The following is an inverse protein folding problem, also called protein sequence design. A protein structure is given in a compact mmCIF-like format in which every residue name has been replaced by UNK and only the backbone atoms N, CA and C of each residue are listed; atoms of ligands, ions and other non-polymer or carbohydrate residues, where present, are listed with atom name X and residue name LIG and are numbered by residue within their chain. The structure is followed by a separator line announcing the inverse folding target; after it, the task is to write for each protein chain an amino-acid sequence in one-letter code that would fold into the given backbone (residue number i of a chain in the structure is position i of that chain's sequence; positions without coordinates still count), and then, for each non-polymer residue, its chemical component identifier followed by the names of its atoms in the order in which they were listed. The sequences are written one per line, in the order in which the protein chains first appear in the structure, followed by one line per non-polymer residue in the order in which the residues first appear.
data_IF_199224056096
#
_entry.id   IF_199224056096
#
_cell.length_a   1.000
_cell.length_b   1.000
_cell.length_c   1.000
_cell.angle_alpha   90.00
_cell.angle_beta   90.00
_cell.angle_gamma   90.00
#
_symmetry.space_group_name_H-M   'P 1'
#
loop_
_entity.id
_entity.type
_entity.pdbx_description
1 polymer ?
#
# COMPACT_ATOMS: atom_id res chain seq x y z
N UNK A 1 -7.95 20.27 -2.09
CA UNK A 1 -8.46 19.91 -1.71
C UNK A 1 -7.21 18.39 -1.68
N UNK A 2 -7.09 18.00 0.00
CA UNK A 2 -6.82 17.19 0.45
C UNK A 2 -6.51 15.85 -0.10
N UNK A 3 -5.38 15.36 -0.95
CA UNK A 3 -4.78 14.23 -1.98
C UNK A 3 -3.72 13.43 -0.68
N UNK A 4 -3.70 12.18 -1.03
CA UNK A 4 -2.84 11.32 -0.42
C UNK A 4 -1.70 10.50 -1.98
N UNK A 5 -0.70 10.79 -2.45
CA UNK A 5 0.11 10.34 -3.35
C UNK A 5 0.90 8.67 -2.88
N UNK A 6 0.67 8.31 -3.48
CA UNK A 6 1.52 6.40 -3.07
C UNK A 6 2.79 6.43 -3.73
N UNK A 7 3.35 6.08 -2.59
CA UNK A 7 5.13 5.86 -3.06
C UNK A 7 5.14 4.60 -2.75
N UNK A 8 6.19 3.93 -3.38
CA UNK A 8 6.62 2.64 -2.99
C UNK A 8 7.92 2.84 -2.64
N UNK A 9 8.04 2.12 -1.49
CA UNK A 9 9.53 2.01 -0.27
C UNK A 9 10.57 1.33 -0.92
N UNK A 10 10.75 0.34 0.03
CA UNK A 10 11.56 -0.89 -0.12
C UNK A 10 10.93 -1.99 -0.89
N UNK A 11 11.66 -2.80 -1.73
CA UNK A 11 11.06 -3.96 -2.13
C UNK A 11 12.22 -4.78 -1.66
N UNK A 12 12.00 -5.98 -0.79
CA UNK A 12 13.02 -6.95 -0.11
C UNK A 12 13.11 -8.27 -1.70
N UNK A 13 13.99 -8.97 -1.79
CA UNK A 13 14.10 -10.05 -2.73
C UNK A 13 13.46 -11.00 -2.39
N UNK A 14 12.26 -11.40 -3.13
CA UNK A 14 10.97 -12.15 -2.39
C UNK A 14 11.66 -14.07 -2.36
N UNK A 15 11.34 -14.39 -1.15
CA UNK A 15 11.75 -15.32 -0.83
C UNK A 15 11.19 -16.52 -1.21
N UNK A 16 9.38 -16.12 -1.31
CA UNK A 16 8.60 -17.57 -1.55
C UNK A 16 7.59 -16.82 -2.95
N UNK A 17 7.01 -17.63 -3.66
CA UNK A 17 5.97 -17.08 -4.49
C UNK A 17 4.81 -16.41 -3.82
N UNK A 18 4.02 -16.23 -2.87
CA UNK A 18 3.36 -15.07 -2.12
C UNK A 18 4.48 -13.51 -1.92
N UNK A 19 5.23 -14.20 -2.09
CA UNK A 19 5.77 -12.43 -1.48
C UNK A 19 6.24 -11.59 -3.04
N UNK A 20 6.05 -12.77 -4.35
CA UNK A 20 6.49 -12.09 -5.57
C UNK A 20 4.90 -11.39 -5.55
N UNK A 21 3.87 -12.51 -5.69
CA UNK A 21 2.30 -11.59 -5.73
C UNK A 21 2.01 -10.75 -5.19
N UNK A 22 2.24 -10.49 -3.37
CA UNK A 22 2.36 -9.13 -2.75
C UNK A 22 2.99 -7.90 -3.78
N UNK A 23 4.10 -8.14 -3.79
CA UNK A 23 4.99 -7.34 -4.81
C UNK A 23 4.76 -7.01 -5.75
N UNK A 24 4.42 -7.61 -6.76
CA UNK A 24 3.39 -7.34 -7.87
C UNK A 24 1.85 -6.39 -7.57
N UNK A 25 0.94 -6.94 -6.50
CA UNK A 25 -0.19 -6.03 -6.14
C UNK A 25 0.47 -4.98 -6.34
N UNK A 26 1.35 -4.97 -4.75
CA UNK A 26 1.52 -3.27 -4.32
C UNK A 26 2.17 -2.81 -5.60
N UNK A 27 2.88 -3.42 -6.24
CA UNK A 27 3.63 -2.41 -7.49
C UNK A 27 2.71 -1.69 -8.30
N UNK A 28 1.62 -2.35 -8.85
CA UNK A 28 0.36 -1.50 -9.11
C UNK A 28 -0.65 -0.29 -8.48
N UNK A 29 0.13 -0.31 -7.37
CA UNK A 29 -0.69 0.82 -6.62
C UNK A 29 0.82 2.51 -6.75
N UNK A 30 1.90 2.35 -7.02
CA UNK A 30 2.83 3.40 -7.52
C UNK A 30 2.10 4.59 -7.88
N UNK A 31 2.65 5.44 -7.63
CA UNK A 31 2.28 6.93 -8.19
C UNK A 31 0.48 7.26 -7.99
N UNK A 32 -0.19 6.50 -7.62
CA UNK A 32 -1.52 6.56 -7.22
C UNK A 32 -1.88 7.83 -6.56
N UNK A 33 -3.02 8.26 -7.25
CA UNK A 33 -3.44 9.71 -6.48
C UNK A 33 -4.36 9.51 -5.58
N UNK A 34 -4.68 9.45 -4.48
CA UNK A 34 -6.08 9.15 -3.79
C UNK A 34 -6.55 10.30 -3.11
N UNK A 35 -7.67 10.67 -2.74
CA UNK A 35 -8.35 11.75 -2.11
C UNK A 35 -8.70 11.28 -0.52
N UNK A 36 -8.63 12.38 0.46
CA UNK A 36 -8.68 12.36 1.81
C UNK A 36 -9.89 11.02 2.01
N UNK A 37 -10.92 11.62 1.37
CA UNK A 37 -12.67 10.68 1.87
C UNK A 37 -12.35 9.26 1.20
N UNK A 38 -11.14 8.88 0.75
CA UNK A 38 -10.87 7.65 -0.44
C UNK A 38 -10.65 7.02 0.30
N UNK A 39 -9.59 7.54 1.75
CA UNK A 39 -7.91 6.63 2.08
C UNK A 39 -8.33 5.63 3.05
N UNK A 40 -9.42 5.34 3.36
CA UNK A 40 -9.77 3.96 4.43
C UNK A 40 -10.44 2.99 3.68
N UNK A 41 -11.12 3.35 2.38
CA UNK A 41 -11.45 2.28 1.59
C UNK A 41 -10.51 2.00 0.79
N UNK A 42 -9.67 2.57 0.50
CA UNK A 42 -8.13 2.14 -0.32
C UNK A 42 -7.47 1.33 0.72
N UNK A 43 -7.16 1.58 2.17
CA UNK A 43 -6.30 1.07 3.10
C UNK A 43 -7.07 -0.66 3.00
N UNK A 44 -8.09 -0.29 3.32
CA UNK A 44 -9.13 -1.85 3.30
C UNK A 44 -8.83 -2.93 1.92
N UNK A 45 -9.16 -2.32 0.99
CA UNK A 45 -8.24 -2.70 -0.45
C UNK A 45 -7.42 -3.48 -0.51
N UNK A 46 -6.22 -2.87 -0.05
CA UNK A 46 -5.12 -3.16 0.61
C UNK A 46 -5.09 -4.65 1.21
N UNK A 47 -5.09 -4.45 2.18
CA UNK A 47 -5.58 -5.37 3.22
C UNK A 47 -6.36 -6.53 2.82
N UNK A 48 -7.77 -6.46 2.30
CA UNK A 48 -8.48 -7.18 1.46
C UNK A 48 -7.51 -7.89 0.48
N UNK A 49 -6.51 -7.18 -0.89
CA UNK A 49 -6.27 -7.78 -1.47
C UNK A 49 -4.90 -8.88 -0.99
N UNK A 50 -4.17 -8.39 -0.02
CA UNK A 50 -3.38 -9.16 0.92
C UNK A 50 -3.57 -10.72 1.19
N UNK A 51 -5.05 -10.35 1.89
CA UNK A 51 -5.39 -11.43 2.16
C UNK A 51 -5.87 -12.38 1.31
N UNK A 52 -6.61 -12.01 0.37
CA UNK A 52 -6.68 -13.10 -0.53
C UNK A 52 -5.70 -13.27 -1.72
N UNK A 53 -4.48 -12.94 -1.22
CA UNK A 53 -3.26 -13.60 -1.86
C UNK A 53 -2.60 -14.18 -0.77
N UNK A 54 -2.54 -14.37 0.35
CA UNK A 54 -2.38 -15.51 1.38
C UNK A 54 -3.10 -16.13 1.30
N UNK A 55 -4.39 -16.55 1.09
CA UNK A 55 -5.45 -17.75 0.90
C UNK A 55 -5.27 -18.24 -0.51
N UNK A 56 -4.87 -17.86 -1.55
CA UNK A 56 -4.49 -18.40 -2.76
C UNK A 56 -2.63 -19.06 -2.66
N UNK A 57 -2.51 -18.44 -1.58
CA UNK A 57 -0.74 -19.56 -1.80
C UNK A 57 -1.01 -20.14 0.08
N UNK A 58 -1.66 -20.78 -0.01
CA UNK A 58 -2.08 -21.54 1.37
C UNK A 58 -0.92 -22.07 2.06
N UNK A 59 0.32 -22.06 1.05
CA UNK A 59 1.79 -23.34 1.63
C UNK A 59 2.65 -22.07 1.60
N UNK A 60 2.43 -20.81 1.77
CA UNK A 60 3.54 -19.97 2.27
C UNK A 60 3.09 -19.09 3.51
N UNK A 61 4.25 -18.96 4.11
CA UNK A 61 4.11 -18.30 5.44
C UNK A 61 3.28 -16.81 5.16
N UNK A 62 1.92 -17.02 6.13
CA UNK A 62 0.85 -15.45 5.57
C UNK A 62 1.47 -14.20 6.04
N UNK A 63 1.53 -13.16 5.30
CA UNK A 63 1.91 -12.12 5.32
C UNK A 63 0.95 -10.70 5.64
N UNK A 64 1.22 -10.25 6.97
CA UNK A 64 0.55 -8.94 7.78
C UNK A 64 0.34 -7.66 7.83
N UNK A 65 -0.67 -7.58 7.37
CA UNK A 65 -0.52 -5.92 6.82
C UNK A 65 -0.36 -5.17 8.09
N UNK A 66 0.57 -4.25 8.08
CA UNK A 66 0.65 -3.23 9.26
C UNK A 66 0.79 -2.28 8.70
N UNK A 67 -0.63 -1.53 8.67
CA UNK A 67 -1.03 0.31 8.45
C UNK A 67 -0.53 0.92 9.96
N UNK A 68 0.30 1.81 9.78
CA UNK A 68 0.55 2.63 10.75
C UNK A 68 0.80 4.04 10.43
N UNK A 69 0.31 5.49 10.98
CA UNK A 69 -0.02 6.69 10.90
C UNK A 69 1.59 7.55 11.50
N UNK A 70 2.60 8.11 10.36
CA UNK A 70 3.30 9.32 11.10
C UNK A 70 2.39 10.60 11.48
N UNK A 71 3.25 12.01 11.30
CA UNK A 71 2.95 13.41 11.74
C UNK A 71 1.46 13.27 10.76
N UNK A 72 2.54 13.38 9.62
CA UNK A 72 0.90 13.57 8.65
C UNK A 72 0.80 12.66 7.47
N UNK A 73 2.00 11.55 7.31
CA UNK A 73 1.53 10.94 6.20
C UNK A 73 0.91 8.97 6.77
N UNK A 74 0.59 8.36 6.05
CA UNK A 74 0.17 7.01 6.46
C UNK A 74 1.11 5.90 5.38
N UNK A 75 1.60 4.54 5.94
CA UNK A 75 2.16 3.51 5.63
C UNK A 75 1.57 2.63 5.86
N UNK A 76 2.17 1.45 5.38
CA UNK A 76 1.66 0.30 5.19
C UNK A 76 3.34 -0.51 4.78
N UNK A 77 3.30 -1.42 6.06
CA UNK A 77 4.94 -1.54 6.37
C UNK A 77 3.93 -3.69 5.93
N UNK A 78 4.89 -4.42 5.06
CA UNK A 78 4.55 -6.17 4.72
C UNK A 78 6.13 -6.84 4.81
N UNK A 79 6.44 -6.77 6.08
CA UNK A 79 8.00 -7.30 7.12
C UNK A 79 8.44 -8.02 5.98
N UNK A 80 9.54 -7.56 5.59
CA UNK A 80 10.24 -8.44 4.24
C UNK A 80 9.47 -8.66 3.49
N UNK A 81 8.56 -8.03 3.03
CA UNK A 81 8.02 -8.04 1.69
C UNK A 81 8.22 -6.75 0.95
N UNK A 82 7.57 -5.38 1.04
CA UNK A 82 7.46 -4.42 0.51
C UNK A 82 6.98 -3.00 1.71
N UNK A 83 7.37 -2.17 1.51
CA UNK A 83 6.92 -1.16 2.43
C UNK A 83 6.42 0.26 1.07
N UNK A 84 5.26 0.50 1.74
CA UNK A 84 4.15 2.03 0.97
C UNK A 84 3.93 3.01 1.95
N UNK A 85 4.87 4.20 1.30
CA UNK A 85 3.85 5.44 1.97
C UNK A 85 3.00 6.26 1.53
N UNK A 86 2.05 7.06 1.52
CA UNK A 86 1.26 7.44 1.05
C UNK A 86 1.29 9.16 2.02
N UNK A 87 1.96 9.88 0.99
CA UNK A 87 2.20 11.39 1.31
C UNK A 87 0.95 12.18 1.21
N UNK A 88 1.05 12.82 1.90
CA UNK A 88 -0.38 13.97 2.25
C UNK A 88 0.51 15.28 1.37
N UNK A 89 -0.56 15.68 0.64
CA UNK A 89 -1.05 17.04 -0.05
C UNK A 89 -1.59 17.96 -0.45
N UNK A 90 -1.85 19.24 0.00
CA UNK A 90 -2.75 19.79 -0.78
C UNK A 90 -2.92 20.39 -1.80
N UNK A 91 -3.54 20.10 -2.93
CA UNK A 91 -3.82 20.46 -4.28
C UNK A 91 -4.49 21.14 -4.78
N UNK A 92 -3.55 22.90 -4.87
CA UNK A 92 -3.58 24.16 -5.29
C UNK A 92 -4.78 24.27 -6.38
N UNK A 93 -5.93 24.44 -6.08
CA UNK A 93 -6.83 24.67 -7.22
C UNK A 93 -6.31 25.84 -8.36
N UNK A 94 -5.90 25.53 -9.48
CA UNK A 94 -5.71 26.53 -10.50
C UNK A 94 -6.83 27.49 -11.18
N UNK A 95 -6.85 28.85 -9.93
CA UNK A 95 -7.58 30.05 -10.66
C UNK A 95 -7.29 30.09 -11.90
N UNK A 96 -8.34 30.20 -12.26
CA UNK A 96 -8.51 30.53 -14.04
C UNK A 96 -9.16 31.63 -14.19
#
# INVERSE_FOLDING_TARGET
MIKYLIILGMFYQPKNKLHKAIQEFIGQQNRKVIKEENLQAYKKYLGDGIERLNDQHRKCTRVSANFWKSETDEHLHLENVVSLSMFKFKEKGVEV
#
